data_IF_949589097326
#
_entry.id   IF_949589097326
#
_cell.length_a   1.000
_cell.length_b   1.000
_cell.length_c   1.000
_cell.angle_alpha   90.00
_cell.angle_beta   90.00
_cell.angle_gamma   90.00
#
_symmetry.space_group_name_H-M   'P 1'
#
loop_
_entity.id
_entity.type
_entity.pdbx_description
1 polymer ?
#
# COMPACT_ATOMS: atom_id res chain seq x y z
N UNK A 1 -22.77 0.37 19.66
CA UNK A 1 -23.61 0.51 18.77
C UNK A 1 -23.12 0.85 17.54
N UNK A 2 -23.01 -0.44 16.73
CA UNK A 2 -22.07 -0.87 15.59
C UNK A 2 -23.32 0.27 14.30
N UNK A 3 -22.11 0.42 13.69
CA UNK A 3 -22.27 1.33 12.58
C UNK A 3 -23.17 0.46 11.25
N UNK A 4 -24.07 1.15 10.40
CA UNK A 4 -25.12 0.21 9.78
C UNK A 4 -24.25 -0.41 8.66
N UNK A 5 -23.11 0.50 8.67
CA UNK A 5 -22.22 -0.12 7.30
C UNK A 5 -21.21 -1.29 7.07
N UNK A 6 -21.14 -2.29 8.27
CA UNK A 6 -20.52 -3.26 8.36
C UNK A 6 -21.32 -4.80 8.11
N UNK A 7 -22.47 -4.37 8.02
CA UNK A 7 -23.60 -5.24 7.57
C UNK A 7 -23.97 -5.48 5.99
N UNK A 8 -23.63 -4.79 4.98
CA UNK A 8 -23.10 -4.90 3.82
C UNK A 8 -22.27 -5.88 3.30
N UNK A 9 -21.04 -5.69 4.71
CA UNK A 9 -19.64 -6.37 3.91
C UNK A 9 -19.57 -8.12 3.19
N UNK A 10 -20.82 -8.44 4.05
CA UNK A 10 -21.07 -9.86 3.60
C UNK A 10 -21.38 -10.47 2.34
N UNK A 11 -22.26 -9.57 1.55
CA UNK A 11 -23.53 -9.61 0.24
C UNK A 11 -22.70 -10.28 -0.84
N UNK A 12 -21.23 -9.90 -0.98
CA UNK A 12 -20.62 -10.06 -2.10
C UNK A 12 -20.04 -11.24 -2.08
N UNK A 13 -19.93 -12.19 -0.73
CA UNK A 13 -19.32 -13.37 -0.58
C UNK A 13 -20.12 -14.90 -1.11
N UNK A 14 -19.45 -15.87 -1.84
CA UNK A 14 -20.54 -17.08 -1.24
C UNK A 14 -20.50 -17.32 -0.17
N UNK A 15 -21.65 -18.48 0.05
CA UNK A 15 -21.63 -19.03 1.40
C UNK A 15 -20.44 -19.73 1.67
N UNK A 16 -19.33 -20.33 0.90
CA UNK A 16 -18.20 -20.81 1.29
C UNK A 16 -17.03 -20.09 1.22
N UNK A 17 -17.30 -18.78 0.40
CA UNK A 17 -15.69 -17.96 0.51
C UNK A 17 -16.29 -17.26 1.95
N UNK A 18 -17.26 -16.83 2.84
CA UNK A 18 -17.51 -16.60 4.29
C UNK A 18 -16.67 -17.66 5.03
N UNK A 19 -17.24 -18.81 4.56
CA UNK A 19 -16.67 -20.16 5.55
C UNK A 19 -15.01 -19.45 5.48
N UNK A 20 -14.49 -19.45 4.23
CA UNK A 20 -13.29 -19.56 4.07
C UNK A 20 -12.39 -18.12 5.10
N UNK A 21 -12.99 -17.01 5.13
CA UNK A 21 -12.74 -16.36 5.49
C UNK A 21 -12.93 -16.01 7.55
N UNK A 22 -13.54 -16.45 7.45
CA UNK A 22 -13.73 -16.83 9.01
C UNK A 22 -13.16 -17.89 9.52
N UNK A 23 -12.13 -18.75 8.67
CA UNK A 23 -11.36 -19.68 9.28
C UNK A 23 -9.37 -18.73 8.88
N UNK A 24 -9.66 -17.79 7.76
CA UNK A 24 -8.65 -16.45 7.69
C UNK A 24 -8.31 -15.90 9.78
N UNK A 25 -9.61 -14.96 10.09
CA UNK A 25 -9.84 -14.21 10.70
C UNK A 25 -9.40 -15.07 12.19
N UNK A 26 -9.37 -16.64 12.18
CA UNK A 26 -8.89 -17.33 13.50
C UNK A 26 -7.17 -17.60 13.67
N UNK A 27 -7.00 -17.38 11.52
CA UNK A 27 -5.32 -17.40 12.13
C UNK A 27 -4.83 -16.28 12.33
N UNK A 28 -5.19 -15.22 12.58
CA UNK A 28 -4.73 -13.97 12.97
C UNK A 28 -4.77 -13.70 14.93
N UNK A 29 -3.32 -13.45 14.58
CA UNK A 29 -3.26 -13.66 16.92
C UNK A 29 -3.71 -12.82 16.78
N UNK A 30 -4.31 -12.06 17.95
CA UNK A 30 -4.72 -10.22 18.62
C UNK A 30 -3.72 -10.17 19.59
N UNK A 31 -2.62 -9.20 18.80
CA UNK A 31 -1.67 -8.46 19.62
C UNK A 31 -2.53 -7.64 21.20
N UNK A 32 -2.84 -8.66 21.99
CA UNK A 32 -2.81 -8.29 23.48
C UNK A 32 -1.42 -7.35 23.59
N UNK A 33 -2.15 -5.69 24.26
CA UNK A 33 -1.21 -5.34 24.81
C UNK A 33 0.00 -5.77 25.53
N UNK A 34 1.30 -6.19 25.86
CA UNK A 34 2.44 -6.19 26.37
C UNK A 34 2.61 -4.61 26.93
N UNK A 35 2.21 -5.19 28.42
CA UNK A 35 2.55 -3.62 29.67
C UNK A 35 3.75 -3.77 29.72
N UNK A 36 4.26 -2.77 30.50
CA UNK A 36 5.83 -1.84 30.60
C UNK A 36 6.45 -3.14 31.55
N UNK A 37 8.01 -2.95 31.46
CA UNK A 37 8.91 -3.17 32.80
C UNK A 37 9.09 -2.11 32.84
N UNK A 38 9.86 -1.63 34.07
CA UNK A 38 10.24 -0.61 34.86
C UNK A 38 11.87 -0.83 34.58
N UNK A 39 13.25 0.00 34.83
CA UNK A 39 14.60 0.12 34.61
C UNK A 39 15.32 -0.62 35.68
N UNK A 40 16.65 -1.24 35.12
CA UNK A 40 17.36 -0.92 36.71
C UNK A 40 18.77 0.07 35.63
N UNK A 41 19.15 0.44 37.48
CA UNK A 41 20.37 1.28 37.02
C UNK A 41 21.83 1.14 36.51
N UNK A 42 22.85 2.20 36.72
CA UNK A 42 23.99 2.61 35.97
C UNK A 42 25.03 1.57 36.95
N UNK A 43 26.14 1.17 36.05
CA UNK A 43 27.50 1.40 36.68
C UNK A 43 28.46 0.82 35.39
N UNK A 44 29.67 1.13 34.94
CA UNK A 44 31.02 1.99 35.31
C UNK A 44 31.54 2.48 34.15
N UNK A 45 32.48 3.67 34.40
CA UNK A 45 33.08 3.56 33.63
C UNK A 45 34.08 2.97 33.14
N UNK A 46 35.12 3.04 32.30
CA UNK A 46 36.63 3.10 31.78
C UNK A 46 36.85 3.74 30.53
N UNK A 47 37.45 4.80 31.01
CA UNK A 47 38.41 5.57 29.71
C UNK A 47 40.23 5.08 29.27
N UNK A 48 40.38 5.75 28.39
CA UNK A 48 41.43 6.52 27.69
C UNK A 48 42.17 5.06 26.95
N UNK A 49 42.12 5.39 25.55
CA UNK A 49 43.56 6.21 24.90
C UNK A 49 43.19 6.23 23.38
N UNK A 50 43.80 7.06 23.34
CA UNK A 50 43.88 7.60 21.76
C UNK A 50 45.10 7.50 21.48
N UNK A 51 44.83 7.14 19.79
CA UNK A 51 46.67 7.29 18.72
C UNK A 51 45.79 7.95 17.37
N UNK A 52 45.86 8.96 16.87
CA UNK A 52 46.11 9.37 15.34
C UNK A 52 47.64 9.24 15.18
N UNK A 53 47.58 8.77 13.75
CA UNK A 53 48.54 9.13 13.15
C UNK A 53 48.57 8.28 11.57
N UNK A 54 48.82 8.58 10.54
CA UNK A 54 48.95 9.54 9.47
C UNK A 54 49.81 9.42 8.44
N UNK A 55 48.77 10.23 7.01
CA UNK A 55 49.65 9.92 5.36
C UNK A 55 49.86 8.46 5.21
N UNK A 56 49.52 8.07 3.87
CA UNK A 56 49.82 8.87 2.58
C UNK A 56 49.31 7.96 1.07
N UNK A 57 48.53 8.88 0.21
CA UNK A 57 48.68 8.71 -1.19
C UNK A 57 49.31 7.70 -1.75
N UNK A 58 48.20 7.10 -3.16
CA UNK A 58 48.44 7.06 -4.18
C UNK A 58 47.41 6.23 -5.04
N UNK A 59 46.99 6.91 -6.24
CA UNK A 59 46.08 6.96 -7.71
C UNK A 59 45.98 5.83 -8.09
N UNK A 60 45.41 5.54 -8.90
CA UNK A 60 45.03 5.00 -10.36
C UNK A 60 43.16 5.18 -10.50
N UNK A 61 42.94 6.05 -11.91
CA UNK A 61 41.99 6.67 -12.01
C UNK A 61 41.76 6.21 -13.63
N UNK A 62 40.58 5.34 -13.49
CA UNK A 62 40.06 5.43 -15.14
C UNK A 62 38.61 4.75 -15.24
N UNK A 63 37.44 6.03 -14.28
CA UNK A 63 36.04 5.71 -14.36
C UNK A 63 35.37 6.48 -15.73
N UNK A 64 34.93 6.65 -16.60
CA UNK A 64 34.29 7.34 -17.58
C UNK A 64 32.70 6.23 -17.96
N UNK A 65 32.21 6.73 -16.72
CA UNK A 65 30.73 6.58 -17.09
C UNK A 65 29.84 6.73 -15.77
N UNK A 66 29.39 8.07 -15.38
CA UNK A 66 28.51 7.93 -14.06
C UNK A 66 27.50 9.07 -14.81
N UNK A 67 26.24 7.77 -14.14
CA UNK A 67 24.88 8.59 -14.25
C UNK A 67 24.80 8.83 -13.20
N UNK A 68 24.32 10.45 -13.47
CA UNK A 68 23.98 11.36 -12.18
C UNK A 68 22.81 11.16 -11.53
N UNK A 69 23.01 10.07 -10.68
CA UNK A 69 22.12 9.99 -9.57
C UNK A 69 21.24 11.22 -8.95
N UNK A 70 19.89 11.77 -9.36
CA UNK A 70 19.19 12.34 -8.93
C UNK A 70 18.72 12.01 -7.44
N UNK A 71 19.16 13.07 -6.39
CA UNK A 71 18.88 13.25 -4.75
C UNK A 71 17.82 12.05 -4.47
N UNK A 72 17.45 10.78 -4.70
CA UNK A 72 16.25 10.34 -3.80
C UNK A 72 16.80 9.89 -2.57
N UNK A 73 17.67 9.97 -1.58
CA UNK A 73 18.80 9.40 -0.93
C UNK A 73 18.29 9.21 0.74
N UNK A 74 17.03 9.96 1.57
CA UNK A 74 16.78 9.40 2.68
C UNK A 74 15.76 9.02 3.14
N UNK A 75 14.43 9.58 2.41
CA UNK A 75 12.79 8.93 1.98
C UNK A 75 12.79 7.27 2.19
N UNK A 76 13.35 7.37 0.85
CA UNK A 76 13.24 5.90 0.38
C UNK A 76 13.99 4.54 1.18
N UNK A 77 15.44 5.15 1.44
CA UNK A 77 15.92 4.53 2.78
C UNK A 77 15.27 4.23 3.92
N UNK A 78 14.64 5.22 4.54
CA UNK A 78 13.76 5.29 5.88
C UNK A 78 13.34 4.23 5.79
N UNK A 79 11.95 4.18 4.48
CA UNK A 79 10.73 3.71 4.35
C UNK A 79 11.66 1.83 4.31
N UNK A 80 12.15 1.53 3.64
CA UNK A 80 12.58 0.23 3.63
C UNK A 80 13.02 -0.59 5.01
N UNK A 81 13.57 0.17 5.90
CA UNK A 81 13.94 0.00 7.68
C UNK A 81 12.71 -0.25 8.17
N UNK A 82 11.65 0.93 8.08
CA UNK A 82 10.56 0.96 8.88
C UNK A 82 9.70 -0.81 8.20
N UNK A 83 9.79 -0.77 6.96
CA UNK A 83 9.08 -2.38 6.62
C UNK A 83 9.89 -3.24 7.15
N UNK A 84 10.65 -3.72 7.36
CA UNK A 84 11.39 -4.68 8.00
C UNK A 84 11.02 -5.30 9.48
N UNK A 85 10.56 -4.11 9.97
CA UNK A 85 10.99 -4.48 11.68
C UNK A 85 8.97 -4.87 11.52
N UNK A 86 8.26 -4.66 10.93
CA UNK A 86 7.10 -4.55 11.22
C UNK A 86 5.86 -5.28 10.83
N UNK A 87 6.38 -6.59 9.94
CA UNK A 87 5.70 -7.33 8.99
C UNK A 87 5.66 -8.92 9.60
N UNK A 88 5.81 -9.31 11.03
CA UNK A 88 6.04 -10.62 11.52
C UNK A 88 5.62 -11.70 11.30
N UNK A 89 6.56 -13.00 11.17
CA UNK A 89 6.63 -14.47 11.52
C UNK A 89 5.49 -15.02 10.76
N UNK A 90 4.35 -14.27 9.69
CA UNK A 90 3.49 -15.52 8.78
C UNK A 90 3.61 -15.16 7.13
N UNK A 91 4.07 -16.00 6.70
CA UNK A 91 4.21 -15.18 4.90
C UNK A 91 2.95 -14.89 4.80
N UNK A 92 2.86 -13.92 4.23
CA UNK A 92 1.91 -12.79 3.54
C UNK A 92 1.72 -13.13 1.98
N UNK A 93 2.56 -14.54 1.25
CA UNK A 93 2.26 -15.03 0.16
C UNK A 93 1.87 -15.90 0.04
N UNK A 94 1.30 -16.24 1.71
CA UNK A 94 0.33 -17.61 1.39
C UNK A 94 -1.05 -17.32 1.42
N UNK A 95 -1.81 -16.05 1.96
CA UNK A 95 -2.99 -15.39 2.23
C UNK A 95 -3.16 -14.74 0.42
N UNK A 96 -2.37 -14.57 -0.34
CA UNK A 96 -2.62 -13.87 -1.96
C UNK A 96 -3.37 -14.78 -2.84
N UNK A 97 -2.90 -15.89 -2.24
CA UNK A 97 -3.25 -17.37 -3.29
C UNK A 97 -3.94 -17.48 -3.48
N UNK A 98 -4.78 -17.55 -4.95
CA UNK A 98 -6.11 -18.02 -5.56
C UNK A 98 -6.11 -19.51 -4.52
N UNK A 99 -7.23 -19.68 -3.65
CA UNK A 99 -7.60 -21.04 -2.83
C UNK A 99 -8.16 -22.09 -3.92
N UNK A 100 -7.48 -23.06 -3.98
CA UNK A 100 -8.17 -24.77 -5.00
C UNK A 100 -9.64 -24.72 -5.04
N UNK A 101 -9.45 -24.89 -6.37
CA UNK A 101 -10.97 -24.99 -6.87
C UNK A 101 -11.87 -23.30 -6.96
N UNK A 102 -11.53 -22.58 -6.90
CA UNK A 102 -11.97 -21.27 -6.38
C UNK A 102 -11.90 -20.17 -7.73
N UNK A 103 -13.11 -19.56 -8.41
CA UNK A 103 -13.33 -18.66 -9.61
C UNK A 103 -12.36 -17.80 -9.48
N UNK A 104 -11.21 -17.17 -10.20
CA UNK A 104 -10.13 -15.94 -10.33
C UNK A 104 -10.73 -15.28 -10.36
N UNK A 105 -11.96 -14.68 -10.91
CA UNK A 105 -12.90 -13.66 -10.90
C UNK A 105 -13.34 -12.64 -9.34
N UNK A 106 -14.10 -13.74 -8.95
CA UNK A 106 -14.22 -14.11 -7.97
C UNK A 106 -13.51 -13.46 -6.49
N UNK A 107 -12.05 -13.97 -7.17
CA UNK A 107 -11.13 -14.46 -5.67
C UNK A 107 -10.37 -12.40 -6.15
N UNK A 108 -10.07 -12.10 -7.70
CA UNK A 108 -10.05 -10.59 -7.56
C UNK A 108 -10.94 -9.32 -6.84
N UNK A 109 -12.31 -9.95 -7.20
CA UNK A 109 -13.11 -9.00 -7.23
C UNK A 109 -13.81 -9.23 -5.66
N UNK A 110 -13.22 -10.34 -4.99
CA UNK A 110 -13.31 -10.06 -2.80
C UNK A 110 -11.91 -9.33 -2.12
N UNK A 111 -11.05 -9.36 -3.22
CA UNK A 111 -9.59 -8.71 -2.11
C UNK A 111 -9.60 -7.14 -2.87
N UNK A 112 -10.33 -7.19 -4.57
CA UNK A 112 -10.17 -5.33 -4.65
C UNK A 112 -11.39 -4.71 -3.55
N UNK A 113 -12.43 -5.31 -3.26
CA UNK A 113 -13.27 -4.47 -2.06
C UNK A 113 -12.41 -4.36 -0.65
N UNK A 114 -11.91 -5.45 -0.78
CA UNK A 114 -11.07 -5.40 0.43
C UNK A 114 -9.43 -4.57 0.94
N UNK A 115 -9.03 -4.47 -0.02
CA UNK A 115 -8.28 -3.54 -0.86
C UNK A 115 -8.88 -1.61 -0.38
N UNK A 116 -10.04 -1.40 -1.35
CA UNK A 116 -10.44 -0.17 -1.35
C UNK A 116 -11.19 0.08 -0.18
N UNK A 117 -11.44 -1.32 1.05
CA UNK A 117 -11.91 -0.41 2.49
C UNK A 117 -10.58 -0.09 2.95
N UNK A 118 -9.50 -1.12 3.29
CA UNK A 118 -8.49 -0.86 3.92
C UNK A 118 -7.78 0.49 3.51
N UNK A 119 -7.59 0.91 2.09
CA UNK A 119 -7.28 2.04 1.72
C UNK A 119 -8.03 3.48 2.31
N UNK A 120 -9.53 3.10 2.14
CA UNK A 120 -10.35 3.92 2.35
C UNK A 120 -10.52 4.20 4.19
N UNK A 121 -10.24 3.10 4.96
CA UNK A 121 -9.41 3.72 6.22
C UNK A 121 -8.11 3.94 6.71
N UNK A 122 -7.68 4.05 6.18
CA UNK A 122 -6.23 4.63 6.11
C UNK A 122 -6.30 5.96 5.83
N UNK A 123 -6.71 6.52 4.13
CA UNK A 123 -6.88 7.58 4.17
C UNK A 123 -7.77 8.13 4.92
N UNK A 124 -8.97 8.15 5.36
CA UNK A 124 -9.92 8.42 6.32
C UNK A 124 -9.50 9.05 7.89
N UNK A 125 -8.19 8.41 8.04
CA UNK A 125 -7.45 8.63 9.12
C UNK A 125 -6.52 9.83 8.93
N UNK A 126 -6.28 10.65 7.92
CA UNK A 126 -5.80 11.44 7.50
C UNK A 126 -5.94 12.55 6.92
N UNK A 127 -7.12 12.12 6.24
CA UNK A 127 -8.22 13.26 5.55
C UNK A 127 -8.14 14.64 5.96
N UNK A 128 -8.27 14.80 7.00
CA UNK A 128 -8.20 16.75 7.91
C UNK A 128 -6.36 17.18 7.53
N UNK A 129 -5.58 16.08 7.33
CA UNK A 129 -4.43 16.88 7.45
C UNK A 129 -4.09 17.09 5.52
N UNK A 130 -4.94 16.25 4.68
CA UNK A 130 -4.44 16.02 2.69
C UNK A 130 -5.68 17.51 2.44
N UNK A 131 -5.14 18.89 2.33
CA UNK A 131 -5.82 19.48 1.71
C UNK A 131 -5.24 20.42 0.26
N UNK A 132 -6.08 21.21 -0.02
CA UNK A 132 -5.95 21.54 -1.60
C UNK A 132 -4.44 22.49 -1.35
N UNK A 133 -4.48 23.24 -0.09
CA UNK A 133 -3.37 24.03 0.42
C UNK A 133 -2.10 23.18 1.02
N UNK A 134 -2.46 22.11 1.20
CA UNK A 134 -0.85 21.07 1.46
C UNK A 134 -0.56 19.92 0.39
N UNK A 135 -1.14 20.03 -0.43
CA UNK A 135 -1.37 19.21 -1.14
C UNK A 135 -2.22 19.65 -2.96
N UNK A 136 -1.63 20.50 -2.99
CA UNK A 136 -2.20 21.58 -4.34
C UNK A 136 -2.26 20.39 -5.94
N UNK A 137 -1.45 19.32 -5.60
CA UNK A 137 -1.74 18.18 -6.68
C UNK A 137 -1.65 16.83 -6.34
N UNK A 138 -2.46 16.52 -7.16
CA UNK A 138 -1.85 14.79 -6.73
C UNK A 138 -1.03 14.48 -6.98
N UNK A 139 0.14 14.45 -6.68
CA UNK A 139 1.39 13.77 -7.11
C UNK A 139 1.96 12.96 -5.75
N UNK A 140 3.11 12.09 -6.13
CA UNK A 140 3.71 11.20 -4.95
C UNK A 140 5.09 11.81 -4.82
N UNK A 141 5.87 12.53 -5.70
CA UNK A 141 6.96 13.25 -5.73
C UNK A 141 6.75 14.20 -6.84
N UNK A 142 7.77 14.70 -7.05
CA UNK A 142 7.69 16.14 -8.07
C UNK A 142 7.88 15.35 -9.20
N UNK A 143 8.45 14.12 -9.47
CA UNK A 143 9.06 13.57 -10.62
C UNK A 143 7.58 12.82 -11.20
N UNK A 144 6.27 12.27 -10.10
CA UNK A 144 5.47 11.32 -10.00
C UNK A 144 4.02 12.19 -10.06
N UNK A 145 3.33 13.00 -10.76
CA UNK A 145 2.46 13.57 -10.69
C UNK A 145 1.31 12.42 -11.22
N UNK A 146 0.04 12.71 -10.80
CA UNK A 146 -0.91 12.11 -11.07
C UNK A 146 -2.44 12.78 -11.51
N UNK A 147 -2.46 12.75 -13.06
CA UNK A 147 -3.55 13.47 -13.54
C UNK A 147 -4.66 12.54 -13.57
N UNK A 148 -6.18 13.36 -12.98
CA UNK A 148 -7.38 12.83 -13.45
C UNK A 148 -7.99 12.59 -14.72
N UNK A 149 -8.25 11.75 -14.78
CA UNK A 149 -9.37 11.55 -16.63
C UNK A 149 -10.31 10.56 -16.11
N UNK A 150 -11.77 10.91 -16.40
CA UNK A 150 -12.76 9.50 -16.50
C UNK A 150 -13.53 9.95 -17.96
N UNK A 151 -14.56 9.47 -18.22
CA UNK A 151 -15.79 9.33 -19.48
C UNK A 151 -16.85 10.50 -19.34
N UNK A 152 -16.64 11.14 -18.07
CA UNK A 152 -17.82 11.71 -17.71
C UNK A 152 -17.55 13.24 -18.14
N UNK A 153 -17.19 13.60 -16.61
CA UNK A 153 -16.82 15.05 -16.09
C UNK A 153 -15.47 15.71 -16.76
N UNK A 154 -13.99 14.48 -16.47
CA UNK A 154 -12.53 14.92 -16.73
C UNK A 154 -12.79 14.19 -17.92
N UNK A 155 -12.93 14.45 -19.64
CA UNK A 155 -12.58 14.09 -20.64
C UNK A 155 -10.87 14.19 -20.99
N UNK A 156 -10.30 15.28 -20.23
CA UNK A 156 -9.16 15.33 -20.80
C UNK A 156 -7.99 15.07 -19.52
N UNK A 157 -6.79 14.76 -19.53
CA UNK A 157 -5.97 14.35 -18.10
C UNK A 157 -6.23 15.72 -17.17
N UNK A 158 -6.45 15.70 -16.36
CA UNK A 158 -6.81 17.15 -15.88
C UNK A 158 -6.40 17.29 -14.33
N UNK A 159 -5.24 18.36 -13.94
CA UNK A 159 -4.31 18.51 -12.64
C UNK A 159 -5.81 18.72 -11.54
N UNK A 160 -5.47 18.39 -10.09
CA UNK A 160 -6.26 18.75 -9.39
C UNK A 160 -5.65 18.13 -7.97
N UNK A 161 -6.13 18.96 -6.59
CA UNK A 161 -5.77 18.71 -5.56
C UNK A 161 -5.60 17.43 -5.34
N UNK A 162 -4.98 16.98 -4.17
CA UNK A 162 -4.69 15.66 -3.61
C UNK A 162 -6.20 15.24 -3.14
N UNK A 163 -6.56 15.79 -2.11
CA UNK A 163 -7.95 15.60 -1.63
C UNK A 163 -9.27 15.01 -2.88
N UNK A 164 -9.12 16.26 -3.75
CA UNK A 164 -10.39 16.28 -4.79
C UNK A 164 -9.97 14.87 -5.63
N UNK A 165 -8.64 14.48 -5.89
CA UNK A 165 -8.84 13.68 -6.78
C UNK A 165 -8.94 11.86 -6.13
N UNK A 166 -8.48 11.83 -4.92
CA UNK A 166 -9.09 10.60 -3.73
C UNK A 166 -10.44 10.69 -3.71
N UNK A 167 -10.83 11.39 -3.59
CA UNK A 167 -12.77 11.67 -3.48
C UNK A 167 -13.06 11.20 -4.85
N UNK A 168 -12.71 11.86 -6.08
CA UNK A 168 -13.02 11.21 -7.21
C UNK A 168 -12.62 9.89 -7.65
N UNK A 169 -11.56 9.28 -7.16
CA UNK A 169 -11.16 8.29 -7.08
C UNK A 169 -12.00 7.12 -6.37
N UNK A 170 -12.56 7.72 -5.03
CA UNK A 170 -12.96 6.47 -4.27
C UNK A 170 -14.61 6.46 -4.91
N UNK A 171 -14.86 7.06 -5.21
CA UNK A 171 -16.41 7.55 -6.02
C UNK A 171 -16.31 6.27 -7.04
N UNK A 172 -15.26 6.71 -7.91
CA UNK A 172 -15.30 5.85 -9.11
C UNK A 172 -15.19 4.13 -8.77
N UNK A 173 -14.29 4.08 -7.82
CA UNK A 173 -14.83 2.73 -6.96
C UNK A 173 -15.13 2.27 -6.55
N UNK A 174 -15.90 2.85 -6.25
CA UNK A 174 -16.75 2.77 -5.42
C UNK A 174 -18.46 2.09 -6.37
N UNK A 175 -18.60 2.94 -7.02
CA UNK A 175 -19.73 2.55 -8.09
C UNK A 175 -19.27 1.68 -9.01
N UNK A 176 -17.96 0.95 -8.96
CA UNK A 176 -17.58 0.20 -9.89
C UNK A 176 -17.92 -1.11 -8.95
N UNK A 177 -17.94 -0.94 -7.67
CA UNK A 177 -18.25 -2.37 -6.51
C UNK A 177 -19.87 -1.94 -6.74
N UNK A 178 -20.42 -1.09 -6.59
CA UNK A 178 -22.02 -1.37 -6.24
C UNK A 178 -23.20 -1.66 -7.60
N UNK A 179 -22.28 -1.43 -9.02
CA UNK A 179 -22.85 -1.93 -10.35
C UNK A 179 -22.91 -3.74 -10.39
N UNK A 180 -24.04 -4.15 -10.56
CA UNK A 180 -24.35 -5.76 -10.65
C UNK A 180 -23.84 -6.11 -12.14
N UNK A 181 -23.63 -5.20 -13.23
CA UNK A 181 -23.00 -5.75 -14.24
C UNK A 181 -21.77 -5.95 -14.52
N UNK A 182 -20.65 -5.05 -13.36
CA UNK A 182 -19.42 -4.93 -13.21
C UNK A 182 -19.24 -6.12 -12.34
N UNK A 183 -19.68 -6.21 -10.99
CA UNK A 183 -19.61 -7.20 -9.88
C UNK A 183 -20.88 -8.01 -9.56
N UNK A 184 -20.68 -8.96 -10.57
CA UNK A 184 -22.18 -9.88 -10.25
C UNK A 184 -22.27 -10.39 -8.38
N UNK A 185 -24.11 -9.62 -7.75
CA UNK A 185 -23.87 -10.42 -6.83
C UNK A 185 -24.53 -11.81 -6.32
N UNK A 186 -25.40 -12.28 -7.68
CA UNK A 186 -25.81 -13.66 -8.10
C UNK A 186 -25.84 -14.48 -8.59
N UNK A 187 -25.78 -15.87 -7.35
CA UNK A 187 -24.93 -17.19 -7.85
C UNK A 187 -25.37 -17.10 -9.51
N UNK A 188 -24.37 -17.81 -10.28
CA UNK A 188 -24.72 -18.47 -11.50
C UNK A 188 -24.17 -17.31 -12.62
N UNK A 189 -24.38 -15.96 -12.60
CA UNK A 189 -24.00 -15.04 -13.20
C UNK A 189 -22.52 -14.83 -13.07
N UNK A 190 -21.98 -14.97 -14.31
CA UNK A 190 -20.42 -14.72 -14.68
C UNK A 190 -20.42 -13.20 -14.90
N UNK A 191 -18.90 -12.85 -14.34
CA UNK A 191 -18.20 -11.51 -14.64
C UNK A 191 -18.13 -10.83 -16.29
N UNK A 192 -18.23 -9.85 -16.48
CA UNK A 192 -18.02 -9.58 -18.30
C UNK A 192 -17.03 -9.91 -18.44
N UNK A 193 -16.81 -9.43 -19.43
CA UNK A 193 -15.41 -9.96 -20.35
C UNK A 193 -13.99 -8.59 -20.25
N UNK A 194 -15.02 -7.51 -19.74
CA UNK A 194 -13.77 -6.48 -19.18
C UNK A 194 -13.58 -6.67 -17.63
N UNK A 195 -14.31 -7.40 -17.09
CA UNK A 195 -13.52 -7.02 -16.03
C UNK A 195 -12.24 -7.11 -15.35
N UNK A 196 -11.53 -8.14 -16.03
CA UNK A 196 -9.80 -8.14 -15.56
C UNK A 196 -9.37 -6.97 -15.81
N UNK A 197 -9.44 -6.24 -17.39
CA UNK A 197 -9.22 -5.25 -17.53
C UNK A 197 -9.60 -4.05 -16.60
N UNK A 198 -10.42 -3.62 -16.16
CA UNK A 198 -11.15 -2.91 -15.03
C UNK A 198 -10.42 -3.31 -13.99
N UNK A 199 -10.10 -4.29 -13.30
CA UNK A 199 -9.39 -4.76 -11.94
C UNK A 199 -8.11 -4.15 -12.20
N UNK A 200 -7.36 -4.48 -13.47
CA UNK A 200 -6.05 -3.69 -13.41
C UNK A 200 -5.92 -2.25 -13.02
N UNK A 201 -7.02 -1.82 -13.63
CA UNK A 201 -6.87 0.14 -13.85
C UNK A 201 -7.61 0.23 -12.23
N UNK A 202 -8.32 -0.59 -11.92
CA UNK A 202 -8.79 -0.25 -9.92
C UNK A 202 -7.79 -0.33 -9.12
N UNK A 203 -6.94 -1.52 -9.44
CA UNK A 203 -5.58 -1.64 -8.50
C UNK A 203 -4.66 -0.35 -8.77
N UNK A 204 -4.29 -0.19 -10.28
CA UNK A 204 -3.54 0.80 -10.66
C UNK A 204 -3.46 2.57 -10.36
N UNK A 205 -5.13 2.40 -9.60
CA UNK A 205 -5.37 3.72 -9.39
C UNK A 205 -5.45 3.74 -8.13
N UNK A 206 -5.78 2.78 -6.92
CA UNK A 206 -5.98 2.99 -5.88
C UNK A 206 -4.46 2.84 -5.21
N UNK A 207 -3.39 2.21 -5.93
CA UNK A 207 -1.95 2.28 -6.09
C UNK A 207 -1.56 3.91 -5.31
N UNK A 208 -2.12 4.78 -5.82
CA UNK A 208 -1.78 5.92 -5.92
C UNK A 208 -2.04 6.76 -4.72
N UNK A 209 -3.34 6.25 -3.88
CA UNK A 209 -3.39 6.91 -2.60
C UNK A 209 -2.58 6.10 -1.86
N UNK A 210 -1.70 4.71 -1.71
CA UNK A 210 -0.43 4.26 -1.10
C UNK A 210 0.83 5.23 -1.25
N UNK A 211 1.10 5.49 -2.31
CA UNK A 211 2.17 6.45 -2.76
C UNK A 211 1.91 7.84 -2.38
N UNK A 212 0.67 8.68 -2.91
CA UNK A 212 0.59 9.61 -1.99
C UNK A 212 1.01 9.95 0.13
N UNK A 213 0.27 8.58 0.46
CA UNK A 213 -0.03 8.68 2.30
C UNK A 213 1.59 8.55 2.31
N UNK A 214 2.19 7.68 1.80
CA UNK A 214 3.69 7.21 2.24
C UNK A 214 5.00 8.55 1.84
N UNK A 215 4.23 9.01 0.87
CA UNK A 215 5.53 10.25 0.16
C UNK A 215 4.97 12.07 1.23
N UNK A 216 3.54 11.91 1.59
CA UNK A 216 3.40 13.31 2.01
C UNK A 216 2.58 13.14 3.35
N UNK A 217 2.31 12.04 4.32
CA UNK A 217 1.41 11.83 5.01
C UNK A 217 1.75 11.15 5.87
N UNK A 218 3.30 10.25 5.75
CA UNK A 218 3.97 8.94 6.67
C UNK A 218 4.08 9.55 7.99
N UNK A 219 4.63 11.27 8.20
CA UNK A 219 4.84 11.48 9.80
C UNK A 219 3.30 11.34 10.22
N UNK A 220 2.70 11.79 9.70
CA UNK A 220 1.02 11.75 10.53
C UNK A 220 0.61 10.48 10.87
N UNK A 221 1.01 9.36 9.66
CA UNK A 221 1.24 8.18 10.02
C UNK A 221 1.49 7.84 11.38
N UNK A 222 2.82 8.20 11.41
CA UNK A 222 3.87 7.49 12.64
C UNK A 222 2.86 8.20 14.05
N UNK A 223 2.86 9.89 13.48
CA UNK A 223 2.23 10.08 14.91
C UNK A 223 0.75 9.32 15.63
N UNK A 224 0.35 8.56 14.60
CA UNK A 224 -1.24 8.34 14.79
C UNK A 224 -0.90 6.89 15.14
N UNK A 225 0.53 5.96 14.96
CA UNK A 225 0.54 5.09 15.64
C UNK A 225 0.26 3.79 14.13
N UNK A 226 -0.07 4.02 12.94
CA UNK A 226 -0.95 3.41 12.02
C UNK A 226 0.02 2.82 10.93
N UNK A 227 1.34 3.42 11.15
CA UNK A 227 2.66 2.26 10.60
C UNK A 227 2.47 1.25 10.21
N UNK A 228 2.14 0.28 10.99
CA UNK A 228 1.93 -0.87 11.06
C UNK A 228 0.72 -1.40 10.07
N UNK A 229 -0.30 -0.63 10.20
CA UNK A 229 -1.57 -1.03 9.17
C UNK A 229 -0.99 -0.67 8.12
N UNK A 230 -0.73 0.60 7.82
CA UNK A 230 0.19 1.16 6.41
C UNK A 230 0.74 0.07 5.68
N UNK A 231 2.16 -0.49 6.06
CA UNK A 231 2.97 -1.56 5.97
C UNK A 231 2.47 -2.92 5.60
N UNK A 232 1.77 -3.35 6.78
CA UNK A 232 0.90 -4.32 6.43
C UNK A 232 -0.02 -4.63 5.40
N UNK A 233 -1.10 -3.55 5.15
CA UNK A 233 -2.00 -3.27 3.90
C UNK A 233 -1.11 -3.14 2.52
N UNK A 234 -0.24 -2.47 2.60
CA UNK A 234 0.41 -2.09 2.18
C UNK A 234 1.34 -3.43 1.10
N UNK A 235 1.95 -4.10 2.07
CA UNK A 235 2.35 -5.55 1.72
C UNK A 235 1.55 -6.83 1.10
N UNK A 236 0.33 -6.74 1.76
CA UNK A 236 -0.73 -7.76 0.88
C UNK A 236 -1.31 -6.83 -0.24
N UNK A 237 -0.80 -6.40 -0.30
CA UNK A 237 -1.55 -5.34 -1.34
C UNK A 237 -0.22 -5.38 -2.73
N UNK A 238 0.84 -5.50 -2.39
CA UNK A 238 2.21 -5.59 -3.61
C UNK A 238 2.09 -7.24 -3.90
N UNK A 239 2.04 -8.11 -2.28
CA UNK A 239 2.20 -9.68 -3.29
C UNK A 239 1.06 -9.87 -3.90
N UNK A 240 -0.51 -9.26 -4.01
CA UNK A 240 -1.45 -10.02 -4.33
C UNK A 240 -1.32 -9.35 -6.06
N UNK A 241 -0.82 -8.06 -5.97
CA UNK A 241 -0.46 -7.71 -7.55
C UNK A 241 0.94 -8.04 -7.85
N UNK A 242 1.70 -8.65 -7.28
CA UNK A 242 2.58 -9.66 -8.22
C UNK A 242 1.87 -10.99 -8.35
N UNK A 243 1.61 -11.84 -7.28
CA UNK A 243 0.57 -13.34 -7.37
C UNK A 243 -0.40 -13.08 -8.79
N UNK A 244 -1.13 -12.39 -8.99
CA UNK A 244 -2.01 -12.14 -9.76
C UNK A 244 -1.51 -11.30 -10.94
N UNK A 245 -0.31 -10.95 -11.50
CA UNK A 245 0.39 -10.47 -12.53
C UNK A 245 -0.68 -8.97 -12.59
N UNK A 246 -1.40 -8.30 -11.96
CA UNK A 246 -1.78 -6.86 -12.49
C UNK A 246 -1.04 -5.99 -12.54
N UNK A 247 0.01 -5.56 -12.12
CA UNK A 247 1.00 -4.58 -12.46
C UNK A 247 1.58 -4.76 -13.96
N UNK A 248 1.21 -3.72 -14.81
CA UNK A 248 1.90 -3.54 -16.19
C UNK A 248 2.99 -2.44 -16.39
N UNK A 249 4.09 -2.78 -16.83
CA UNK A 249 5.28 -1.54 -17.29
C UNK A 249 6.48 -1.54 -16.60
N UNK A 250 7.41 -1.12 -16.54
CA UNK A 250 8.88 -1.01 -15.46
C UNK A 250 8.10 0.19 -14.62
N UNK A 251 7.90 1.19 -14.76
CA UNK A 251 7.26 2.31 -13.83
C UNK A 251 5.69 2.61 -13.37
N UNK A 252 5.25 0.94 -12.85
CA UNK A 252 4.36 0.70 -12.33
C UNK A 252 4.13 1.19 -10.75
N UNK A 253 5.61 1.01 -10.32
CA UNK A 253 5.71 1.19 -8.51
C UNK A 253 6.32 2.42 -8.59
N UNK A 254 6.48 3.79 -9.53
CA UNK A 254 7.05 4.58 -9.08
C UNK A 254 7.88 4.78 -8.36
N UNK A 255 7.67 6.28 -7.11
CA UNK A 255 8.60 6.45 -5.89
C UNK A 255 9.05 5.23 -5.37
N UNK A 256 7.76 4.51 -5.26
CA UNK A 256 7.96 3.12 -4.10
C UNK A 256 8.75 1.77 -4.88
N UNK A 257 9.15 2.41 -5.95
CA UNK A 257 9.29 0.69 -6.55
C UNK A 257 10.69 -0.05 -5.72
N UNK A 258 11.76 0.86 -5.06
CA UNK A 258 13.08 0.30 -4.10
C UNK A 258 11.70 -0.41 -2.57
N UNK A 259 11.21 0.12 -2.13
CA UNK A 259 10.47 -0.36 -1.21
C UNK A 259 9.54 -1.76 -1.48
N UNK A 260 8.94 -1.82 -2.59
CA UNK A 260 8.06 -3.01 -2.97
C UNK A 260 9.10 -3.76 -3.59
N UNK A 261 10.48 -3.72 -3.61
CA UNK A 261 11.57 -4.73 -4.03
C UNK A 261 12.06 -5.23 -2.81
N UNK A 262 11.96 -4.15 -2.04
CA UNK A 262 11.77 -5.30 -0.50
C UNK A 262 11.38 -5.77 0.02
N UNK A 263 9.60 -5.60 -0.21
CA UNK A 263 8.51 -6.18 0.14
C UNK A 263 8.66 -7.25 -0.02
N UNK A 264 8.61 -7.88 -1.68
CA UNK A 264 8.90 -8.92 -2.18
C UNK A 264 10.20 -9.67 -1.89
N UNK A 265 11.24 -9.22 -1.66
CA UNK A 265 12.51 -9.71 -1.13
C UNK A 265 12.10 -10.81 0.42
N UNK A 266 11.42 -9.53 1.20
CA UNK A 266 11.35 -10.17 2.95
C UNK A 266 10.27 -11.43 3.47
N UNK A 267 10.09 -12.11 2.56
CA UNK A 267 9.08 -13.10 2.50
C UNK A 267 9.65 -14.57 2.56
#
# INVERSE_FOLDING_TARGET
MTSPHTASMFRYLSPKSLSTMHQMETTIIPVYLASDPTPPQAVAEVTIADSETVIDRNQRTRNQFRPRVGKGGSASYQLRQYAEVTLGGGSLRKVVKLPEGEDENEWLAVNMVDFYNQINLLYGAITEFCSPQSCPEMKATDEFEYLWQDSENYKRPTKMPAPAYIEQLMTWVQSNIDNEQVLPSKIGVPFPKSFPALVRQIFKRMYRVYAHIYCHHYPVIRELGLEPHLNTSFKQYVLFVDEHSLASGRDYWGPLGDLVDSMLKSD
#
